data_IF_126542031072
#
_entry.id   IF_126542031072
#
_cell.length_a   1.000
_cell.length_b   1.000
_cell.length_c   1.000
_cell.angle_alpha   90.00
_cell.angle_beta   90.00
_cell.angle_gamma   90.00
#
_symmetry.space_group_name_H-M   'P 1'
#
loop_
_entity.id
_entity.type
_entity.pdbx_description
1 polymer ?
#
# COMPACT_ATOMS: atom_id res chain seq x y z
N UNK A 1 -1.45 9.43 -6.05
CA UNK A 1 -1.16 10.56 -5.17
C UNK A 1 -0.11 11.90 -5.84
N UNK A 2 0.15 11.40 -6.94
CA UNK A 2 1.27 12.21 -7.49
C UNK A 2 2.95 12.51 -7.65
N UNK A 3 3.26 11.24 -6.73
CA UNK A 3 4.52 11.42 -6.33
C UNK A 3 4.83 9.93 -6.46
N UNK A 4 4.48 9.20 -7.90
CA UNK A 4 5.08 7.48 -7.82
C UNK A 4 6.26 7.98 -8.65
N UNK A 5 7.11 7.09 -8.44
CA UNK A 5 8.50 6.98 -9.22
C UNK A 5 8.43 5.32 -10.13
N UNK A 6 9.24 4.92 -10.91
CA UNK A 6 9.51 3.52 -11.49
C UNK A 6 10.09 2.80 -10.16
N UNK A 7 8.93 0.98 -10.33
CA UNK A 7 9.12 0.32 -9.25
C UNK A 7 8.66 0.79 -7.65
N UNK A 8 7.62 2.10 -7.80
CA UNK A 8 6.76 2.21 -6.50
C UNK A 8 6.06 1.05 -6.24
N UNK A 9 5.73 0.36 -5.17
CA UNK A 9 4.65 -0.57 -4.63
C UNK A 9 3.17 -0.26 -4.75
N UNK A 10 2.56 -0.47 -5.49
CA UNK A 10 1.15 -0.12 -5.39
C UNK A 10 -0.11 -1.00 -4.43
N UNK A 11 -0.55 0.24 -3.63
CA UNK A 11 -1.42 -0.38 -2.77
C UNK A 11 -2.87 -0.13 -2.95
N UNK A 12 -3.55 -0.85 -2.47
CA UNK A 12 -5.41 -1.06 -2.74
C UNK A 12 -6.00 -1.24 -1.26
N UNK A 13 -6.93 -0.60 -1.20
CA UNK A 13 -8.30 -0.60 -0.32
C UNK A 13 -9.27 -0.92 -0.43
N UNK A 14 -9.64 -2.67 -0.10
CA UNK A 14 -11.40 -2.57 -0.41
C UNK A 14 -11.77 -1.83 1.13
N UNK A 15 -12.94 -1.09 0.46
CA UNK A 15 -14.54 -0.57 1.26
C UNK A 15 -15.33 -1.47 1.01
N UNK A 16 -15.50 -1.97 2.09
CA UNK A 16 -16.44 -2.79 2.51
C UNK A 16 -17.49 -2.69 3.87
N UNK A 17 -18.67 -2.62 3.46
CA UNK A 17 -19.87 -2.19 4.54
C UNK A 17 -20.16 -3.44 5.69
N UNK A 18 -19.66 -2.90 6.90
CA UNK A 18 -19.93 -4.11 8.47
C UNK A 18 -19.32 -4.49 8.26
N UNK A 19 -17.65 -4.10 7.91
CA UNK A 19 -16.86 -4.17 8.26
C UNK A 19 -15.69 -3.72 9.29
N UNK A 20 -16.20 -3.36 10.42
CA UNK A 20 -15.96 -2.50 11.23
C UNK A 20 -14.68 -2.95 12.73
N UNK A 21 -14.37 -4.52 12.20
CA UNK A 21 -13.40 -4.84 13.79
C UNK A 21 -12.11 -5.52 12.99
N UNK A 22 -11.23 -5.57 13.46
CA UNK A 22 -9.65 -6.28 12.59
C UNK A 22 -10.33 -7.54 12.72
N UNK A 23 -10.75 -8.01 13.64
CA UNK A 23 -10.82 -9.72 12.70
C UNK A 23 -12.00 -9.71 11.35
N UNK A 24 -12.93 -9.04 11.29
CA UNK A 24 -13.31 -8.73 10.35
C UNK A 24 -12.22 -8.32 8.70
N UNK A 25 -11.61 -7.60 9.19
CA UNK A 25 -10.89 -7.70 8.16
C UNK A 25 -9.71 -8.11 7.94
N UNK A 26 -9.37 -9.10 8.75
CA UNK A 26 -8.22 -10.69 8.70
C UNK A 26 -9.01 -11.15 7.62
N UNK A 27 -10.58 -11.81 7.85
CA UNK A 27 -11.44 -12.37 7.54
C UNK A 27 -11.40 -12.37 6.31
N UNK A 28 -11.70 -10.90 5.67
CA UNK A 28 -11.60 -10.58 4.01
C UNK A 28 -10.45 -10.43 3.37
N UNK A 29 -8.83 -10.05 4.21
CA UNK A 29 -7.72 -10.74 3.61
C UNK A 29 -7.21 -12.06 3.36
N UNK A 30 -8.08 -13.10 4.19
CA UNK A 30 -7.74 -14.65 4.15
C UNK A 30 -8.80 -15.00 2.67
N UNK A 31 -9.76 -14.33 2.27
CA UNK A 31 -10.66 -14.89 1.21
C UNK A 31 -9.94 -14.17 0.27
N UNK A 32 -9.26 -12.71 0.19
CA UNK A 32 -8.18 -12.36 -0.89
C UNK A 32 -7.36 -13.58 -1.30
N UNK A 33 -6.56 -14.17 -0.02
CA UNK A 33 -5.56 -14.88 -0.60
C UNK A 33 -5.67 -16.54 -1.07
N UNK A 34 -7.08 -16.95 -0.43
CA UNK A 34 -8.16 -18.21 -1.01
C UNK A 34 -8.41 -17.90 -2.44
N UNK A 35 -8.90 -16.77 -3.11
CA UNK A 35 -9.16 -16.19 -4.25
C UNK A 35 -7.76 -15.97 -4.90
N UNK A 36 -7.19 -15.46 -4.79
CA UNK A 36 -5.69 -15.29 -5.54
C UNK A 36 -4.75 -16.97 -5.41
N UNK A 37 -5.63 -17.66 -5.00
CA UNK A 37 -4.51 -18.79 -4.87
C UNK A 37 -5.28 -20.06 -5.82
N UNK A 38 -6.99 -19.83 -5.63
CA UNK A 38 -7.40 -20.22 -6.67
C UNK A 38 -7.75 -20.27 -7.87
N UNK A 39 -7.36 -18.55 -8.57
CA UNK A 39 -7.46 -18.34 -9.58
C UNK A 39 -5.97 -18.39 -10.21
N UNK A 40 -4.70 -18.61 -9.38
CA UNK A 40 -3.56 -18.76 -9.85
C UNK A 40 -3.06 -17.58 -10.10
N UNK A 41 -3.16 -16.60 -9.48
CA UNK A 41 -3.04 -15.11 -9.94
C UNK A 41 -1.23 -14.88 -9.27
N UNK A 42 -1.11 -15.93 -8.30
CA UNK A 42 0.64 -15.60 -7.51
C UNK A 42 0.26 -16.27 -5.98
N UNK A 43 1.29 -15.56 -5.37
CA UNK A 43 1.18 -16.15 -3.90
C UNK A 43 0.81 -14.70 -2.98
N UNK A 44 0.31 -15.20 -1.69
CA UNK A 44 0.06 -14.28 -1.17
C UNK A 44 0.07 -14.19 0.62
N UNK A 45 0.55 -13.39 1.37
CA UNK A 45 0.94 -12.80 2.45
C UNK A 45 0.48 -12.48 3.19
N UNK A 46 -0.31 -12.90 4.51
CA UNK A 46 -1.25 -11.67 4.90
C UNK A 46 -0.80 -11.50 6.59
N UNK A 47 0.16 -10.18 6.80
CA UNK A 47 0.85 -9.80 7.79
C UNK A 47 -0.35 -8.94 8.58
N UNK A 48 -0.16 -9.48 9.52
CA UNK A 48 -1.26 -9.21 10.97
C UNK A 48 -0.71 -8.28 11.79
N UNK A 49 0.58 -8.30 11.79
CA UNK A 49 1.12 -7.62 13.10
C UNK A 49 1.06 -5.99 13.46
N UNK A 50 0.98 -5.85 11.84
CA UNK A 50 0.82 -4.38 11.68
C UNK A 50 -0.53 -3.82 12.29
N UNK A 51 -0.52 -2.59 12.76
CA UNK A 51 -1.45 -1.69 13.02
C UNK A 51 -2.77 -1.73 12.35
N UNK A 52 -2.59 -1.89 11.26
CA UNK A 52 -3.61 -2.05 9.55
C UNK A 52 -3.06 -3.15 9.12
N UNK A 53 -3.71 -4.50 9.01
CA UNK A 53 -3.37 -5.58 8.46
C UNK A 53 -3.16 -5.78 6.92
N UNK A 54 -2.41 -6.11 6.42
CA UNK A 54 -2.39 -6.22 4.94
C UNK A 54 -2.13 -7.35 3.71
N UNK A 55 -2.67 -7.97 2.80
CA UNK A 55 -2.33 -8.65 2.49
C UNK A 55 -1.63 -8.47 1.46
N UNK A 56 -0.11 -9.15 1.26
CA UNK A 56 1.24 -8.74 0.61
C UNK A 56 0.59 -9.89 -0.72
N UNK A 57 0.20 -8.83 -1.94
CA UNK A 57 0.21 -9.71 -3.47
C UNK A 57 1.59 -9.74 -3.99
N UNK A 58 1.79 -11.48 -4.34
CA UNK A 58 3.33 -11.10 -5.39
C UNK A 58 2.74 -12.29 -6.67
N UNK A 59 3.35 -12.14 -7.78
CA UNK A 59 3.13 -13.06 -9.19
C UNK A 59 4.02 -13.81 -8.93
N UNK A 60 3.05 -14.39 -9.83
CA UNK A 60 4.13 -15.95 -9.87
C UNK A 60 5.61 -16.42 -9.90
N UNK A 61 6.10 -15.14 -10.07
CA UNK A 61 7.45 -15.07 -10.36
C UNK A 61 8.30 -14.35 -8.86
N UNK A 62 7.32 -14.54 -7.99
CA UNK A 62 7.51 -13.41 -6.78
C UNK A 62 7.91 -12.31 -6.73
N UNK A 63 7.37 -11.13 -7.11
CA UNK A 63 7.28 -10.01 -7.63
C UNK A 63 6.41 -9.16 -6.70
N UNK A 64 6.50 -8.44 -6.02
CA UNK A 64 5.53 -7.75 -5.14
C UNK A 64 4.50 -7.15 -6.37
N UNK A 65 3.03 -7.23 -6.15
CA UNK A 65 2.41 -6.58 -7.03
C UNK A 65 1.69 -5.20 -6.66
N UNK A 66 0.88 -6.11 -5.30
CA UNK A 66 0.19 -4.92 -4.61
C UNK A 66 -0.05 -5.13 -3.07
N UNK A 67 0.15 -4.26 -2.16
CA UNK A 67 -0.27 -4.60 -1.04
C UNK A 67 -2.34 -4.27 -0.70
N UNK A 68 -2.95 -5.40 -0.31
CA UNK A 68 -4.70 -5.23 -0.13
C UNK A 68 -4.97 -4.87 1.52
N UNK A 69 -4.89 -3.56 1.83
CA UNK A 69 -5.80 -3.60 3.10
C UNK A 69 -7.29 -3.59 2.76
N UNK A 70 -8.14 -3.50 4.39
CA UNK A 70 -9.64 -3.16 4.22
C UNK A 70 -9.84 -2.16 5.24
N UNK A 71 -10.61 -1.21 4.53
CA UNK A 71 -11.42 -0.19 5.04
C UNK A 71 -10.01 0.67 5.71
N UNK A 72 -8.92 0.79 5.17
CA UNK A 72 -8.26 2.00 5.26
C UNK A 72 -7.98 3.12 4.82
N UNK A 73 -9.57 3.81 5.85
CA UNK A 73 -10.29 4.72 5.11
C UNK A 73 -9.16 6.39 5.17
N UNK A 74 -8.04 5.85 6.08
CA UNK A 74 -7.24 7.07 6.22
C UNK A 74 -6.11 7.10 5.32
N UNK A 75 -5.82 6.24 4.81
CA UNK A 75 -5.02 6.23 4.05
C UNK A 75 -5.19 6.78 2.30
N UNK A 76 -6.42 6.41 2.11
CA UNK A 76 -7.14 6.83 0.78
C UNK A 76 -7.63 8.74 0.92
N UNK A 77 -8.15 8.95 2.21
CA UNK A 77 -8.39 10.51 2.29
C UNK A 77 -6.79 11.04 2.48
N UNK A 78 -5.78 10.33 3.04
CA UNK A 78 -4.70 11.00 2.89
C UNK A 78 -4.01 11.20 1.19
N UNK A 79 -4.30 9.92 0.55
CA UNK A 79 -3.66 9.52 -0.57
C UNK A 79 -4.53 10.88 -1.51
N UNK A 80 -5.89 11.17 -1.69
CA UNK A 80 -6.41 12.16 -2.19
C UNK A 80 -5.86 13.77 -1.39
N UNK A 81 -5.50 13.95 -0.41
CA UNK A 81 -5.11 15.28 0.66
C UNK A 81 -3.78 15.80 -0.83
N UNK A 82 -2.61 14.68 -0.19
CA UNK A 82 -1.45 14.66 -1.49
C UNK A 82 -1.27 14.94 -2.94
N UNK A 83 -2.57 13.98 -3.30
CA UNK A 83 -3.14 14.56 -4.93
C UNK A 83 -3.36 15.59 -5.38
N UNK A 84 -4.67 16.39 -3.72
CA UNK A 84 -4.84 17.51 -4.35
C UNK A 84 -3.69 18.91 -4.10
N UNK A 85 -2.86 18.70 -2.86
CA UNK A 85 -1.28 19.94 -3.18
C UNK A 85 -0.68 19.42 -4.07
N UNK A 86 -0.04 18.05 -4.68
CA UNK A 86 0.10 17.71 -6.37
C UNK A 86 -0.41 18.66 -7.22
N UNK A 87 -1.64 18.65 -7.23
CA UNK A 87 -2.51 19.37 -8.27
C UNK A 87 -2.22 21.25 -8.17
N UNK A 88 -1.92 21.74 -7.18
CA UNK A 88 -2.27 22.78 -6.56
C UNK A 88 -1.24 23.81 -6.86
N UNK A 89 0.07 23.02 -7.09
CA UNK A 89 1.48 23.55 -7.41
C UNK A 89 2.19 22.37 -8.58
N UNK A 90 2.64 22.38 -9.88
CA UNK A 90 3.55 21.90 -10.26
C UNK A 90 4.99 21.37 -9.72
N UNK A 91 5.29 22.54 -9.21
CA UNK A 91 6.76 22.27 -7.71
C UNK A 91 6.77 20.87 -7.20
N UNK A 92 5.68 20.71 -6.61
CA UNK A 92 5.65 20.23 -5.11
C UNK A 92 5.79 18.47 -5.45
N UNK A 93 5.17 17.90 -6.61
CA UNK A 93 5.29 16.76 -6.97
C UNK A 93 6.63 16.95 -7.77
N UNK A 94 7.52 17.97 -7.75
CA UNK A 94 8.67 17.99 -8.01
C UNK A 94 10.04 17.46 -6.95
N UNK A 95 9.38 18.63 -6.13
CA UNK A 95 10.18 18.53 -4.68
C UNK A 95 10.05 16.91 -4.33
N UNK A 96 8.94 16.49 -3.96
CA UNK A 96 8.59 15.56 -3.44
C UNK A 96 8.93 14.13 -3.82
N UNK A 97 9.42 13.85 -5.22
CA UNK A 97 9.94 13.02 -5.83
C UNK A 97 11.57 13.23 -5.86
N UNK A 98 12.12 14.55 -5.86
CA UNK A 98 13.66 14.83 -5.16
C UNK A 98 13.93 14.16 -4.11
N UNK A 99 13.10 14.38 -2.72
CA UNK A 99 12.93 13.97 -1.62
C UNK A 99 13.13 12.67 -1.25
N UNK A 100 12.09 11.95 -1.74
CA UNK A 100 11.95 10.42 -2.13
C UNK A 100 13.11 10.09 -2.41
N UNK A 101 13.45 10.58 -3.75
CA UNK A 101 15.07 9.99 -4.24
C UNK A 101 16.39 9.54 -3.52
N UNK A 102 16.37 10.99 -2.73
CA UNK A 102 17.26 11.43 -2.27
C UNK A 102 17.59 10.36 -0.96
N UNK A 103 16.48 10.18 -0.06
CA UNK A 103 16.23 9.39 0.90
C UNK A 103 16.47 7.77 1.01
N UNK A 104 16.09 7.22 -0.19
CA UNK A 104 16.12 5.97 -0.81
C UNK A 104 17.86 5.94 -0.99
N UNK A 105 18.19 6.80 -1.67
CA UNK A 105 19.79 6.52 -1.73
C UNK A 105 20.68 6.66 -0.88
N UNK A 106 20.31 6.95 0.30
CA UNK A 106 20.79 7.17 1.60
C UNK A 106 20.82 6.04 2.74
N UNK A 107 19.08 5.27 2.09
CA UNK A 107 18.99 4.02 2.74
C UNK A 107 18.37 4.80 4.38
N UNK A 108 17.02 5.93 4.00
CA UNK A 108 16.47 6.41 5.09
C UNK A 108 15.46 6.36 4.87
N UNK A 109 14.80 5.38 3.99
CA UNK A 109 13.67 5.53 3.75
C UNK A 109 12.45 4.08 4.26
N UNK A 110 12.75 3.75 5.38
CA UNK A 110 12.29 2.02 5.48
C UNK A 110 12.36 1.90 7.00
N UNK A 111 10.74 2.62 7.52
CA UNK A 111 9.78 2.24 8.53
C UNK A 111 10.33 1.34 9.41
N UNK A 112 10.28 -0.10 8.31
CA UNK A 112 10.73 -1.78 9.67
C UNK A 112 12.04 -1.29 10.15
N UNK A 113 13.02 -0.81 9.45
CA UNK A 113 14.34 -0.36 10.21
C UNK A 113 14.64 1.14 11.05
N UNK A 114 13.40 2.08 10.94
CA UNK A 114 13.44 2.82 12.22
C UNK A 114 13.50 4.10 11.33
N UNK A 115 13.51 4.21 10.03
CA UNK A 115 14.21 5.30 9.72
C UNK A 115 12.31 5.90 8.51
N UNK A 116 12.28 6.92 7.71
CA UNK A 116 10.63 7.37 7.76
C UNK A 116 10.46 7.35 6.05
#
# INVERSE_FOLDING_TARGET
NGFWMNGSDVDACLILRRCTHRQSWLTKLRLVQSLVKRERLGTTEVVKAARVPVAKLRDLQGRELCDVSVNNVAALENSRFVATLAQLDPRVPRLGRFIKHWASRRRINNRAEGTL
#
